data_IF_316842401681
#
_entry.id   IF_316842401681
#
_cell.length_a   1.000
_cell.length_b   1.000
_cell.length_c   1.000
_cell.angle_alpha   90.00
_cell.angle_beta   90.00
_cell.angle_gamma   90.00
#
_symmetry.space_group_name_H-M   'P 1'
#
loop_
_entity.id
_entity.type
_entity.pdbx_description
1 polymer ?
#
# COMPACT_ATOMS: atom_id res chain seq x y z
N UNK A 1 13.04 -4.36 0.75
CA UNK A 1 12.18 -4.33 0.75
C UNK A 1 11.87 -2.88 2.52
N UNK A 2 11.80 -3.20 3.46
CA UNK A 2 11.73 -2.64 4.50
C UNK A 2 12.50 -1.45 4.62
N UNK A 3 13.52 -1.13 3.68
CA UNK A 3 14.37 0.07 3.29
C UNK A 3 13.47 0.95 2.45
N UNK A 4 12.99 0.38 1.72
CA UNK A 4 12.11 0.93 0.27
C UNK A 4 10.81 1.49 1.28
N UNK A 5 10.15 0.68 1.85
CA UNK A 5 9.07 1.17 2.55
C UNK A 5 9.38 2.08 3.73
N UNK A 6 10.70 2.01 4.25
CA UNK A 6 10.66 3.74 5.59
C UNK A 6 11.04 5.03 4.47
N UNK A 7 12.25 4.63 3.17
CA UNK A 7 12.33 5.63 2.68
C UNK A 7 11.26 6.81 1.53
N UNK A 8 10.07 5.38 1.32
CA UNK A 8 8.89 6.25 0.59
C UNK A 8 8.42 6.80 2.01
N UNK A 9 8.50 6.30 3.10
CA UNK A 9 7.20 6.72 4.51
C UNK A 9 8.12 8.27 4.97
N UNK A 10 9.51 8.51 4.71
CA UNK A 10 10.23 9.22 5.55
C UNK A 10 9.77 10.64 4.28
N UNK A 11 9.75 10.22 2.77
CA UNK A 11 9.60 11.32 1.63
C UNK A 11 8.27 11.70 1.81
N UNK A 12 7.03 10.99 2.16
CA UNK A 12 5.54 11.48 2.14
C UNK A 12 5.51 12.51 3.08
N UNK A 13 6.42 12.30 4.15
CA UNK A 13 6.13 12.94 5.46
C UNK A 13 6.52 14.36 5.53
N UNK A 14 8.05 14.26 4.99
CA UNK A 14 8.77 15.72 4.40
C UNK A 14 8.12 16.07 2.89
N UNK A 15 7.23 15.91 2.59
CA UNK A 15 6.52 16.34 1.28
C UNK A 15 5.33 16.50 1.34
N UNK A 16 4.24 17.64 1.55
CA UNK A 16 3.01 17.30 1.82
C UNK A 16 2.14 17.47 0.66
N UNK A 17 3.09 17.51 -0.58
CA UNK A 17 2.65 17.57 -2.29
C UNK A 17 2.94 16.37 -2.89
N UNK A 18 2.95 15.93 -2.01
CA UNK A 18 4.17 14.02 -2.62
C UNK A 18 2.78 13.24 -3.54
N UNK A 19 2.88 13.14 -5.00
CA UNK A 19 1.80 12.09 -5.67
C UNK A 19 2.75 10.86 -5.85
N UNK A 20 2.21 9.96 -6.20
CA UNK A 20 2.66 8.66 -7.35
C UNK A 20 3.91 8.95 -8.20
N UNK A 21 4.07 9.50 -8.95
CA UNK A 21 5.28 9.63 -9.89
C UNK A 21 6.68 10.39 -8.94
N UNK A 22 6.12 11.14 -8.18
CA UNK A 22 7.14 11.52 -7.51
C UNK A 22 7.94 10.61 -6.66
N UNK A 23 6.66 10.58 -5.52
CA UNK A 23 7.54 9.04 -4.91
C UNK A 23 8.14 7.77 -5.61
N UNK A 24 8.15 7.68 -7.14
CA UNK A 24 8.08 6.32 -7.56
C UNK A 24 9.70 7.28 -8.61
N UNK A 25 9.60 8.27 -8.88
CA UNK A 25 10.81 8.64 -9.42
C UNK A 25 11.90 9.08 -8.29
N UNK A 26 11.31 9.60 -6.74
CA UNK A 26 12.46 9.32 -5.45
C UNK A 26 13.07 7.87 -5.05
N UNK A 27 12.38 6.70 -5.35
CA UNK A 27 12.39 5.76 -4.95
C UNK A 27 13.30 5.28 -6.13
N UNK A 28 12.97 5.29 -7.06
CA UNK A 28 13.75 4.83 -8.32
C UNK A 28 15.22 5.04 -8.56
N UNK A 29 15.57 6.54 -8.03
CA UNK A 29 16.97 7.77 -7.82
C UNK A 29 17.73 6.80 -6.37
N UNK A 30 17.17 5.79 -5.80
CA UNK A 30 17.84 5.40 -4.72
C UNK A 30 18.16 3.84 -4.31
N UNK A 31 17.19 3.05 -5.55
CA UNK A 31 16.93 1.66 -5.09
C UNK A 31 17.43 1.09 -6.62
N UNK A 32 17.16 -0.30 -6.93
CA UNK A 32 16.94 -0.95 -8.67
C UNK A 32 15.60 -0.84 -8.89
N UNK A 33 15.21 -0.36 -9.93
CA UNK A 33 14.00 -0.57 -10.71
C UNK A 33 13.01 -1.60 -9.92
N UNK A 34 13.68 -2.66 -10.62
CA UNK A 34 13.08 -4.09 -10.09
C UNK A 34 12.71 -4.16 -8.48
N UNK A 35 13.21 -3.65 -8.02
CA UNK A 35 12.36 -3.68 -6.18
C UNK A 35 11.58 -2.28 -5.95
N UNK A 36 11.35 -1.28 -6.55
CA UNK A 36 10.59 -0.20 -6.57
C UNK A 36 9.51 -0.77 -7.61
N UNK A 37 8.98 -1.03 -8.20
CA UNK A 37 8.85 -1.90 -8.84
C UNK A 37 7.73 -3.07 -8.31
N UNK A 38 8.58 -4.14 -7.11
CA UNK A 38 8.10 -4.65 -7.04
C UNK A 38 7.52 -3.75 -5.30
N UNK A 39 7.52 -3.27 -4.75
CA UNK A 39 6.99 -2.47 -3.96
C UNK A 39 5.22 -1.61 -4.35
N UNK A 40 5.63 -1.20 -5.42
CA UNK A 40 4.15 -0.42 -6.12
C UNK A 40 3.27 -1.49 -6.78
N UNK A 41 3.91 -3.07 -6.91
CA UNK A 41 2.83 -3.95 -7.11
C UNK A 41 2.28 -4.40 -5.67
N UNK A 42 2.99 -4.71 -4.48
CA UNK A 42 2.98 -5.26 -3.33
C UNK A 42 1.50 -4.14 -2.36
N UNK A 43 2.35 -2.63 -3.10
CA UNK A 43 0.80 -1.77 -1.95
C UNK A 43 -0.65 -2.01 -3.56
N UNK A 44 -0.28 -1.70 -4.78
CA UNK A 44 -1.33 -2.41 -5.04
C UNK A 44 -2.56 -3.39 -5.07
N UNK A 45 -1.51 -4.52 -4.32
CA UNK A 45 -2.29 -5.76 -4.01
C UNK A 45 -3.02 -5.18 -2.91
N UNK A 46 -2.43 -4.76 -1.68
CA UNK A 46 -2.94 -4.68 -0.46
C UNK A 46 -4.43 -3.08 -0.62
N UNK A 47 -3.73 -2.30 -1.50
CA UNK A 47 -5.55 -1.33 -1.90
C UNK A 47 -6.18 -2.43 -2.53
N UNK A 48 -6.16 -3.13 -3.24
CA UNK A 48 -7.06 -4.11 -3.97
C UNK A 48 -7.41 -5.04 -2.95
N UNK A 49 -6.72 -5.93 -1.92
CA UNK A 49 -7.17 -6.41 -0.82
C UNK A 49 -8.24 -5.35 -0.21
N UNK A 50 -8.24 -4.32 0.51
CA UNK A 50 -8.87 -3.37 0.98
C UNK A 50 -10.36 -3.04 0.10
N UNK A 51 -9.75 -2.66 -0.91
CA UNK A 51 -11.22 -2.57 -2.14
C UNK A 51 -11.93 -3.73 -2.10
N UNK A 52 -11.58 -4.51 -1.34
CA UNK A 52 -12.78 -5.79 -2.02
C UNK A 52 -13.29 -6.31 -0.64
N UNK A 53 -12.51 -5.83 0.75
CA UNK A 53 -13.33 -5.55 2.02
C UNK A 53 -14.55 -4.91 2.01
N UNK A 54 -13.89 -3.52 1.57
CA UNK A 54 -14.59 -2.42 1.49
C UNK A 54 -15.72 -2.57 0.33
N UNK A 55 -16.21 -3.15 -0.44
CA UNK A 55 -16.97 -3.52 -1.65
C UNK A 55 -18.23 -4.23 -1.04
N UNK A 56 -17.92 -4.79 0.39
CA UNK A 56 -19.24 -6.12 0.90
C UNK A 56 -19.15 -5.27 2.82
N UNK A 57 -19.70 -3.82 2.44
CA UNK A 57 -19.86 -3.02 3.89
C UNK A 57 -20.45 -4.32 4.62
N UNK A 58 -21.31 -5.42 4.84
CA UNK A 58 -21.94 -6.35 5.10
C UNK A 58 -21.18 -7.38 5.72
N UNK A 59 -19.83 -7.40 4.98
CA UNK A 59 -18.81 -8.52 5.64
C UNK A 59 -18.17 -8.44 6.62
N UNK A 60 -18.26 -7.15 7.12
CA UNK A 60 -17.75 -6.49 8.30
C UNK A 60 -18.84 -6.69 9.20
N UNK A 61 -20.26 -7.01 9.06
CA UNK A 61 -20.95 -7.49 9.75
C UNK A 61 -21.50 -9.08 10.38
N UNK A 62 -21.04 -9.61 9.41
CA UNK A 62 -21.86 -10.98 9.60
C UNK A 62 -20.81 -11.87 9.93
N UNK A 63 -19.00 -11.67 10.27
CA UNK A 63 -18.23 -12.26 10.89
C UNK A 63 -18.21 -12.25 12.45
N UNK A 64 -19.02 -11.38 12.78
CA UNK A 64 -19.37 -11.77 14.51
C UNK A 64 -20.66 -12.48 14.09
N UNK A 65 -21.29 -13.47 13.79
CA UNK A 65 -22.46 -14.73 13.83
C UNK A 65 -22.11 -15.84 13.30
N UNK A 66 -20.82 -16.00 13.35
CA UNK A 66 -20.31 -17.47 12.59
C UNK A 66 -19.85 -18.15 14.31
N UNK A 67 -19.58 -17.94 15.52
CA UNK A 67 -19.17 -18.93 16.29
C UNK A 67 -20.54 -19.21 17.24
N UNK A 68 -21.61 -19.95 16.64
CA UNK A 68 -22.60 -20.61 17.32
C UNK A 68 -23.05 -21.71 16.05
N UNK A 69 -22.62 -22.84 15.99
CA UNK A 69 -23.17 -24.40 15.55
C UNK A 69 -21.81 -25.41 16.03
#
# INVERSE_FOLDING_TARGET
MEEIIKSAQKYIDENSEVDIEKLEKHLKSLYDEKEVDEYFSSLGEILSGLQDIYKNPMDLFFDNEKEEK
#
